data_IF_965495424882
#
_entry.id   IF_965495424882
#
_cell.length_a   1.000
_cell.length_b   1.000
_cell.length_c   1.000
_cell.angle_alpha   90.00
_cell.angle_beta   90.00
_cell.angle_gamma   90.00
#
_symmetry.space_group_name_H-M   'P 1'
#
loop_
_entity.id
_entity.type
_entity.pdbx_description
1 polymer ?
#
# COMPACT_ATOMS: atom_id res chain seq x y z
N UNK A 1 14.01 97.80 -14.89
CA UNK A 1 12.38 98.28 -14.90
C UNK A 1 11.84 97.94 -16.30
N UNK A 2 10.75 96.75 -16.27
CA UNK A 2 9.95 95.82 -16.89
C UNK A 2 9.99 95.85 -18.64
N UNK A 3 9.25 95.51 -19.31
CA UNK A 3 9.03 95.04 -20.11
C UNK A 3 9.29 94.43 -21.82
N UNK A 4 8.85 93.83 -22.61
CA UNK A 4 9.31 93.87 -24.17
C UNK A 4 8.27 93.85 -24.79
N UNK A 5 7.46 95.14 -24.91
CA UNK A 5 6.59 95.13 -25.64
C UNK A 5 7.06 95.27 -27.11
N UNK A 6 6.69 94.49 -28.16
CA UNK A 6 6.65 95.13 -29.44
C UNK A 6 5.60 95.59 -30.07
N UNK A 7 5.73 97.21 -30.38
CA UNK A 7 4.81 97.38 -31.16
C UNK A 7 4.79 97.13 -33.21
N UNK A 8 3.91 96.84 -33.15
CA UNK A 8 3.60 97.67 -34.67
C UNK A 8 2.73 98.64 -34.74
N UNK A 9 2.98 99.78 -35.21
CA UNK A 9 1.83 101.06 -35.01
C UNK A 9 1.71 101.43 -36.98
N UNK A 10 1.12 100.99 -37.69
CA UNK A 10 0.55 102.18 -38.90
C UNK A 10 -0.91 102.00 -38.53
N UNK A 11 -1.13 103.46 -38.48
CA UNK A 11 -1.34 104.97 -39.04
C UNK A 11 -2.45 104.68 -39.85
N UNK A 12 -3.34 105.29 -39.28
CA UNK A 12 -4.74 105.46 -40.13
C UNK A 12 -4.14 106.62 -41.06
N UNK A 13 -4.54 106.48 -42.24
CA UNK A 13 -4.90 107.43 -43.02
C UNK A 13 -5.35 107.11 -44.65
N UNK A 14 -6.79 107.56 -45.04
CA UNK A 14 -7.08 107.48 -46.61
C UNK A 14 -7.73 105.91 -46.75
N UNK A 15 -8.97 106.13 -47.12
CA UNK A 15 -9.91 106.80 -47.21
C UNK A 15 -10.62 106.33 -48.49
N UNK A 16 -11.93 106.50 -49.46
CA UNK A 16 -13.00 106.50 -50.10
C UNK A 16 -13.04 104.78 -50.15
N UNK A 17 -14.77 104.27 -50.53
CA UNK A 17 -15.28 105.14 -50.69
C UNK A 17 -16.53 104.35 -50.37
N UNK A 18 -17.25 105.16 -50.38
CA UNK A 18 -19.11 104.75 -49.60
C UNK A 18 -19.55 104.57 -50.86
N UNK A 19 -19.30 104.06 -52.09
CA UNK A 19 -19.48 103.66 -53.35
C UNK A 19 -20.72 102.65 -53.53
N UNK A 20 -21.61 103.60 -53.66
CA UNK A 20 -23.00 102.50 -53.72
C UNK A 20 -23.38 101.18 -54.28
N UNK A 21 -23.64 100.43 -53.32
CA UNK A 21 -23.32 98.95 -54.22
C UNK A 21 -24.69 99.00 -54.64
N UNK A 22 -25.70 99.66 -54.53
CA UNK A 22 -26.97 100.27 -55.17
C UNK A 22 -26.21 100.46 -57.05
N UNK A 23 -25.32 101.10 -57.11
CA UNK A 23 -25.63 101.53 -59.06
C UNK A 23 -24.39 100.29 -59.56
N UNK A 24 -23.96 99.67 -58.77
CA UNK A 24 -23.03 98.66 -59.99
C UNK A 24 -24.20 97.22 -60.21
N UNK A 25 -25.08 97.11 -59.14
CA UNK A 25 -26.28 95.74 -59.16
C UNK A 25 -26.83 96.06 -59.95
N UNK A 26 -27.50 97.79 -60.35
CA UNK A 26 -28.49 97.89 -61.35
C UNK A 26 -28.24 97.53 -62.62
N UNK A 27 -26.75 97.55 -62.53
CA UNK A 27 -26.35 97.41 -64.47
C UNK A 27 -26.09 96.01 -65.13
N UNK A 28 -25.97 95.13 -64.32
CA UNK A 28 -26.02 93.91 -63.92
C UNK A 28 -27.11 92.77 -64.06
N UNK A 29 -28.37 93.14 -63.48
CA UNK A 29 -29.35 92.81 -62.92
C UNK A 29 -30.71 94.13 -63.84
N UNK A 30 -30.50 94.13 -64.99
CA UNK A 30 -31.74 94.80 -66.14
C UNK A 30 -32.83 94.04 -65.94
N UNK A 31 -34.19 94.64 -65.95
CA UNK A 31 -34.97 94.00 -66.43
C UNK A 31 -34.85 92.79 -67.20
N UNK A 32 -35.41 92.16 -67.43
CA UNK A 32 -35.88 90.70 -68.69
C UNK A 32 -36.56 90.34 -68.87
N UNK A 33 -37.63 89.93 -69.82
CA UNK A 33 -38.69 89.40 -70.34
C UNK A 33 -38.66 88.04 -71.08
N UNK A 34 -38.95 87.08 -70.31
CA UNK A 34 -38.67 85.52 -70.95
C UNK A 34 -40.45 85.45 -71.55
N UNK A 35 -40.29 85.46 -72.83
CA UNK A 35 -41.63 85.11 -73.78
C UNK A 35 -41.64 83.26 -74.01
N UNK A 36 -42.51 82.71 -73.28
CA UNK A 36 -42.90 81.52 -73.17
C UNK A 36 -44.12 81.31 -74.07
N UNK A 37 -44.38 80.95 -75.21
CA UNK A 37 -45.35 80.55 -76.63
C UNK A 37 -45.43 78.96 -75.81
N UNK A 38 -46.54 78.80 -75.45
CA UNK A 38 -47.44 77.50 -75.96
C UNK A 38 -48.80 77.76 -75.71
N UNK A 39 -49.45 76.55 -77.02
CA UNK A 39 -50.57 76.82 -77.31
C UNK A 39 -51.23 77.97 -78.24
N UNK A 40 -50.83 78.52 -78.46
CA UNK A 40 -51.40 80.17 -79.27
C UNK A 40 -51.35 81.12 -78.18
N UNK A 41 -51.07 81.14 -77.11
CA UNK A 41 -50.89 81.75 -76.12
C UNK A 41 -49.81 82.79 -75.68
N UNK A 42 -49.59 83.85 -75.43
CA UNK A 42 -47.86 84.76 -75.28
C UNK A 42 -47.97 84.58 -73.97
N UNK A 43 -47.68 84.02 -72.79
CA UNK A 43 -47.25 84.20 -71.10
C UNK A 43 -46.32 85.37 -71.53
N UNK A 44 -45.96 86.60 -71.09
CA UNK A 44 -44.97 87.36 -70.62
C UNK A 44 -44.92 87.25 -68.92
N UNK A 45 -43.84 86.72 -68.18
CA UNK A 45 -43.31 87.09 -67.54
C UNK A 45 -42.23 88.35 -66.66
N UNK A 46 -42.42 89.24 -65.84
CA UNK A 46 -41.72 90.08 -65.84
C UNK A 46 -40.60 89.70 -64.81
N UNK A 47 -39.49 89.99 -65.03
CA UNK A 47 -38.66 89.51 -63.88
C UNK A 47 -38.00 90.87 -63.65
N UNK A 48 -38.23 91.66 -62.02
CA UNK A 48 -37.77 92.48 -61.52
C UNK A 48 -36.45 92.51 -61.36
N UNK A 49 -35.50 93.77 -61.17
CA UNK A 49 -34.22 93.50 -60.87
C UNK A 49 -34.11 92.60 -59.43
N UNK A 50 -35.32 93.17 -58.48
CA UNK A 50 -35.32 92.87 -57.48
C UNK A 50 -35.54 91.12 -57.07
N UNK A 51 -36.18 90.58 -58.36
CA UNK A 51 -36.24 89.00 -58.12
C UNK A 51 -35.34 88.32 -58.61
N UNK A 52 -34.47 89.42 -59.86
CA UNK A 52 -33.27 88.53 -60.42
C UNK A 52 -32.34 88.58 -59.01
N UNK A 53 -32.27 89.22 -58.59
CA UNK A 53 -30.81 89.56 -57.46
C UNK A 53 -31.27 88.30 -56.23
N UNK A 54 -32.36 88.04 -55.87
CA UNK A 54 -32.91 87.06 -55.05
C UNK A 54 -33.02 85.51 -55.29
N UNK A 55 -33.52 85.49 -56.17
CA UNK A 55 -32.81 84.14 -57.38
C UNK A 55 -31.01 84.14 -57.55
N UNK A 56 -30.41 85.09 -58.25
CA UNK A 56 -29.23 85.12 -58.22
C UNK A 56 -28.36 84.54 -56.76
N UNK A 57 -29.11 85.04 -55.57
CA UNK A 57 -28.21 84.68 -54.39
C UNK A 57 -29.00 83.82 -53.42
N UNK A 58 -29.92 82.80 -54.11
CA UNK A 58 -30.27 81.88 -54.02
C UNK A 58 -29.75 80.71 -54.68
N UNK A 59 -29.42 80.51 -55.71
CA UNK A 59 -28.24 80.07 -56.79
C UNK A 59 -27.21 80.07 -56.38
N UNK A 60 -26.51 81.37 -55.57
CA UNK A 60 -25.23 81.53 -54.92
C UNK A 60 -25.36 80.44 -53.92
N UNK A 61 -26.14 80.67 -52.99
CA UNK A 61 -26.38 79.72 -51.71
C UNK A 61 -26.20 78.40 -51.65
N UNK A 62 -27.18 77.93 -53.23
CA UNK A 62 -27.40 76.54 -53.66
C UNK A 62 -26.01 75.93 -54.18
N UNK A 63 -25.13 76.89 -55.10
CA UNK A 63 -23.95 76.38 -55.42
C UNK A 63 -23.15 76.58 -53.97
N UNK A 64 -23.06 77.44 -53.65
CA UNK A 64 -21.99 77.40 -52.29
C UNK A 64 -22.16 76.24 -51.71
N UNK A 65 -23.56 75.95 -50.67
CA UNK A 65 -24.02 74.98 -50.28
C UNK A 65 -23.20 73.03 -50.96
N UNK A 66 -23.55 72.80 -52.31
CA UNK A 66 -23.07 71.88 -52.86
C UNK A 66 -21.70 71.55 -53.00
N UNK A 67 -21.08 73.00 -53.22
CA UNK A 67 -19.63 72.53 -52.88
C UNK A 67 -19.07 72.45 -51.36
N UNK A 68 -19.93 72.97 -50.84
CA UNK A 68 -19.77 73.06 -48.56
C UNK A 68 -19.54 71.08 -48.71
N UNK A 69 -21.01 70.59 -49.40
CA UNK A 69 -20.98 69.34 -49.04
C UNK A 69 -20.15 68.24 -49.76
N UNK A 70 -19.92 68.80 -50.96
CA UNK A 70 -19.28 67.72 -51.48
C UNK A 70 -17.61 67.48 -51.04
N UNK A 71 -17.00 69.14 -50.57
CA UNK A 71 -16.15 69.34 -49.90
C UNK A 71 -15.79 68.80 -48.53
N UNK A 72 -16.96 68.24 -47.87
CA UNK A 72 -17.18 67.51 -46.44
C UNK A 72 -17.40 66.14 -46.72
N UNK A 73 -18.26 66.02 -47.57
CA UNK A 73 -17.90 64.17 -48.20
C UNK A 73 -16.98 63.74 -48.19
N UNK A 74 -15.94 64.22 -49.59
CA UNK A 74 -14.56 63.68 -49.87
C UNK A 74 -13.89 63.79 -48.66
N UNK A 75 -13.71 64.87 -47.69
CA UNK A 75 -12.77 64.97 -46.94
C UNK A 75 -13.41 64.02 -45.29
N UNK A 76 -14.78 63.21 -45.13
CA UNK A 76 -15.37 62.91 -44.33
C UNK A 76 -15.09 61.65 -44.73
N UNK A 77 -14.81 60.85 -45.78
CA UNK A 77 -14.50 59.32 -46.44
C UNK A 77 -13.13 59.47 -45.94
N UNK A 78 -12.22 59.69 -45.90
CA UNK A 78 -10.88 59.23 -45.64
C UNK A 78 -10.82 59.19 -44.06
N UNK A 79 -11.48 60.12 -43.26
CA UNK A 79 -11.62 60.29 -41.47
C UNK A 79 -12.42 58.81 -41.51
N UNK A 80 -13.42 58.34 -41.75
CA UNK A 80 -14.37 57.41 -41.86
C UNK A 80 -13.71 56.27 -42.09
N UNK A 81 -12.90 55.87 -43.28
CA UNK A 81 -11.75 54.35 -43.23
C UNK A 81 -10.92 54.99 -42.59
N UNK A 82 -10.13 55.59 -42.25
CA UNK A 82 -9.16 55.59 -41.28
C UNK A 82 -9.62 55.26 -39.72
N UNK A 83 -10.84 55.42 -39.47
CA UNK A 83 -11.25 55.46 -38.19
C UNK A 83 -11.62 53.66 -37.96
N UNK A 84 -11.98 53.30 -39.02
CA UNK A 84 -12.67 52.02 -39.61
C UNK A 84 -11.96 51.21 -39.49
N UNK A 85 -10.45 51.52 -39.93
CA UNK A 85 -9.68 50.69 -39.76
C UNK A 85 -8.69 49.99 -38.70
N UNK A 86 -8.68 51.46 -37.95
CA UNK A 86 -8.01 51.35 -36.38
C UNK A 86 -9.37 50.59 -35.60
N UNK A 87 -10.45 50.41 -35.83
CA UNK A 87 -11.59 49.59 -35.16
C UNK A 87 -11.32 48.17 -35.38
N UNK A 88 -11.24 48.08 -36.92
CA UNK A 88 -10.75 46.41 -36.92
C UNK A 88 -9.19 45.79 -36.43
N UNK A 89 -8.51 46.74 -36.26
CA UNK A 89 -7.19 46.38 -35.86
C UNK A 89 -7.35 46.52 -34.22
N UNK A 90 -8.37 47.16 -33.51
CA UNK A 90 -8.53 47.32 -32.10
C UNK A 90 -9.45 45.92 -31.79
N UNK A 91 -10.88 45.92 -32.83
CA UNK A 91 -11.33 44.39 -32.51
C UNK A 91 -10.36 43.17 -32.73
N UNK A 92 -9.56 43.08 -33.85
CA UNK A 92 -8.83 42.10 -34.06
C UNK A 92 -7.13 41.57 -33.14
N UNK A 93 -7.14 42.80 -32.36
CA UNK A 93 -5.84 43.03 -31.10
C UNK A 93 -6.76 42.46 -30.25
N UNK A 94 -7.92 42.88 -29.82
CA UNK A 94 -8.93 42.23 -28.65
C UNK A 94 -9.27 40.56 -29.11
N UNK A 95 -9.65 40.25 -30.02
CA UNK A 95 -10.07 38.88 -30.58
C UNK A 95 -8.77 38.07 -30.32
N UNK A 96 -7.47 38.59 -30.41
CA UNK A 96 -6.24 37.94 -30.39
C UNK A 96 -5.65 37.57 -28.89
N UNK A 97 -6.17 38.23 -28.14
CA UNK A 97 -6.02 38.34 -26.59
C UNK A 97 -6.68 37.36 -26.33
N UNK A 98 -7.97 37.66 -26.55
CA UNK A 98 -9.57 36.75 -25.99
C UNK A 98 -8.38 35.27 -26.38
N UNK A 99 -8.33 34.89 -27.44
CA UNK A 99 -7.88 33.69 -27.93
C UNK A 99 -6.55 33.26 -27.40
N UNK A 100 -5.76 34.00 -26.98
CA UNK A 100 -4.69 33.67 -26.02
C UNK A 100 -5.31 33.43 -24.96
N UNK A 101 -5.98 34.21 -24.09
CA UNK A 101 -6.72 33.65 -22.83
C UNK A 101 -7.18 32.49 -22.59
N UNK A 102 -7.89 32.38 -23.78
CA UNK A 102 -9.03 30.96 -24.24
C UNK A 102 -7.81 29.48 -23.99
N UNK A 103 -6.75 30.01 -24.98
CA UNK A 103 -5.78 28.87 -24.47
C UNK A 103 -5.15 28.67 -23.49
N UNK A 104 -4.14 29.67 -23.16
CA UNK A 104 -3.96 29.58 -21.86
C UNK A 104 -4.85 28.84 -20.67
N UNK A 105 -6.10 28.83 -20.65
CA UNK A 105 -6.82 28.33 -19.79
C UNK A 105 -7.64 26.96 -19.89
N UNK A 106 -6.98 26.64 -21.07
CA UNK A 106 -7.13 25.48 -21.53
C UNK A 106 -6.01 24.44 -21.52
N UNK A 107 -4.99 24.62 -21.78
CA UNK A 107 -4.16 24.32 -21.33
C UNK A 107 -3.84 24.15 -19.79
N UNK A 108 -3.86 25.38 -18.87
CA UNK A 108 -4.19 24.54 -17.40
C UNK A 108 -5.33 24.05 -17.39
N UNK A 109 -6.18 23.89 -17.51
CA UNK A 109 -7.37 23.15 -17.55
C UNK A 109 -6.94 21.69 -17.94
N UNK A 110 -6.28 21.03 -18.82
CA UNK A 110 -5.83 20.20 -19.11
C UNK A 110 -4.78 19.25 -18.53
N UNK A 111 -3.95 20.26 -17.91
CA UNK A 111 -3.37 19.97 -17.13
C UNK A 111 -3.31 19.70 -15.69
N UNK A 112 -4.50 20.70 -15.13
CA UNK A 112 -5.02 20.19 -13.97
C UNK A 112 -5.79 18.91 -13.86
N UNK A 113 -6.50 18.54 -15.22
CA UNK A 113 -7.11 17.33 -15.20
C UNK A 113 -5.94 15.84 -14.92
N UNK A 114 -5.01 15.90 -16.07
CA UNK A 114 -4.13 14.84 -16.07
C UNK A 114 -3.27 14.75 -14.16
N UNK A 115 -2.73 15.62 -14.00
CA UNK A 115 -2.80 15.54 -12.41
C UNK A 115 -3.64 15.37 -11.10
N UNK A 116 -4.95 15.48 -11.73
CA UNK A 116 -6.08 14.84 -10.68
C UNK A 116 -6.22 13.24 -10.87
N UNK A 117 -6.14 12.79 -11.97
CA UNK A 117 -6.62 11.42 -12.57
C UNK A 117 -5.28 10.98 -11.77
N UNK A 118 -3.31 10.67 -12.38
CA UNK A 118 -2.61 10.70 -11.74
C UNK A 118 -2.78 10.81 -9.93
N UNK A 119 -2.78 11.67 -9.45
CA UNK A 119 -2.82 11.75 -8.04
C UNK A 119 -3.66 10.73 -7.69
N UNK A 120 -5.38 10.69 -8.19
CA UNK A 120 -5.71 9.71 -7.65
C UNK A 120 -5.65 7.70 -8.36
N UNK A 121 -5.36 7.63 -9.31
CA UNK A 121 -4.49 6.57 -9.46
C UNK A 121 -3.07 5.89 -8.67
N UNK A 122 -2.55 7.01 -8.26
CA UNK A 122 -1.51 6.78 -6.93
C UNK A 122 -1.71 6.54 -5.77
N UNK A 123 -2.92 7.27 -5.29
CA UNK A 123 -3.55 7.23 -3.94
C UNK A 123 -4.72 5.72 -4.25
N UNK A 124 -5.09 5.49 -5.04
CA UNK A 124 -5.56 4.08 -5.46
C UNK A 124 -5.15 3.05 -4.82
N UNK A 125 -3.48 3.08 -5.51
CA UNK A 125 -2.58 2.02 -5.68
C UNK A 125 -1.99 1.97 -3.94
N UNK A 126 -1.62 2.97 -3.40
CA UNK A 126 -1.21 3.21 -2.02
C UNK A 126 -1.75 3.11 -1.15
N UNK A 127 -3.25 3.06 -1.35
CA UNK A 127 -4.35 2.52 -0.44
C UNK A 127 -4.41 1.44 -0.53
N UNK A 128 -4.66 0.60 -1.42
CA UNK A 128 -4.35 -1.22 -1.77
C UNK A 128 -3.36 -1.70 -1.28
N UNK A 129 -2.26 -1.17 -1.67
CA UNK A 129 -0.44 -1.17 -0.96
C UNK A 129 -0.72 -1.54 0.74
N UNK A 130 -1.39 -0.23 1.40
CA UNK A 130 -1.44 0.14 2.83
C UNK A 130 -2.11 -1.04 3.05
N UNK A 131 -3.69 -1.35 2.73
CA UNK A 131 -4.49 -2.47 3.07
C UNK A 131 -3.79 -4.00 3.17
N UNK A 132 -3.63 -3.95 2.07
CA UNK A 132 -2.37 -5.31 1.79
C UNK A 132 -1.07 -5.40 3.31
N UNK A 133 -0.34 -4.27 3.17
CA UNK A 133 0.32 -4.48 4.57
C UNK A 133 0.12 -4.26 5.78
N UNK A 134 -1.20 -3.72 6.44
CA UNK A 134 -1.84 -3.59 6.97
C UNK A 134 -2.64 -5.24 7.85
N UNK A 135 -3.16 -5.95 6.67
CA UNK A 135 -3.57 -7.04 7.08
C UNK A 135 -2.07 -8.26 7.05
N UNK A 136 -1.28 -7.99 6.56
CA UNK A 136 -0.07 -8.89 6.97
C UNK A 136 0.32 -8.68 8.29
N UNK A 137 0.46 -7.35 9.12
CA UNK A 137 0.78 -6.67 10.45
C UNK A 137 -0.16 -7.62 11.05
N UNK A 138 -1.58 -7.13 10.79
CA UNK A 138 -2.51 -7.78 11.77
C UNK A 138 -2.55 -9.49 11.88
N UNK A 139 -2.10 -9.76 10.56
CA UNK A 139 -2.25 -11.70 11.00
C UNK A 139 -0.63 -12.11 11.83
N UNK A 140 0.05 -11.20 11.38
CA UNK A 140 1.54 -11.74 12.56
C UNK A 140 1.54 -11.26 13.47
N UNK A 141 0.53 -10.04 13.90
CA UNK A 141 0.53 -10.40 15.10
C UNK A 141 -0.05 -10.83 16.40
N UNK A 142 -0.94 -11.37 15.13
CA UNK A 142 -1.65 -12.82 16.12
C UNK A 142 -1.15 -13.80 16.33
N UNK A 143 -0.16 -14.02 15.28
CA UNK A 143 0.55 -15.07 15.41
C UNK A 143 1.59 -14.73 16.31
N UNK A 144 2.21 -14.20 16.56
CA UNK A 144 3.17 -13.41 17.73
C UNK A 144 2.72 -13.68 19.15
N UNK A 145 1.74 -13.35 19.35
CA UNK A 145 0.17 -13.75 20.45
C UNK A 145 0.35 -15.07 20.67
N UNK A 146 0.24 -15.77 19.69
CA UNK A 146 0.01 -17.36 20.08
C UNK A 146 1.63 -18.17 20.52
N UNK A 147 2.63 -17.69 19.41
CA UNK A 147 4.12 -17.47 19.83
C UNK A 147 4.60 -17.21 20.92
N UNK A 148 4.18 -16.18 21.54
CA UNK A 148 4.92 -16.18 22.72
C UNK A 148 4.30 -16.74 23.83
N UNK A 149 2.70 -16.78 23.71
CA UNK A 149 2.11 -17.65 24.79
C UNK A 149 2.73 -19.33 24.64
N UNK A 150 2.95 -19.95 23.45
CA UNK A 150 4.22 -20.96 23.29
C UNK A 150 4.86 -20.93 23.93
N UNK A 151 5.66 -20.09 23.85
CA UNK A 151 7.26 -20.16 24.09
C UNK A 151 7.19 -19.98 25.79
N UNK A 152 5.99 -19.13 25.95
CA UNK A 152 6.43 -19.11 27.75
C UNK A 152 5.70 -20.10 28.11
N UNK A 153 4.92 -20.70 27.93
CA UNK A 153 4.57 -21.81 28.33
C UNK A 153 5.23 -23.24 28.26
N UNK A 154 5.96 -23.17 27.22
CA UNK A 154 6.87 -24.28 27.37
C UNK A 154 7.95 -23.49 27.87
N UNK A 155 8.26 -21.98 28.17
CA UNK A 155 9.55 -22.21 28.92
C UNK A 155 9.09 -22.35 30.64
N UNK A 156 8.13 -22.24 30.97
CA UNK A 156 7.62 -22.47 32.53
C UNK A 156 7.59 -23.31 32.70
N UNK A 157 7.73 -24.35 31.46
CA UNK A 157 7.51 -26.36 31.71
C UNK A 157 9.13 -26.68 32.18
N UNK A 158 10.22 -25.54 32.21
CA UNK A 158 11.05 -25.74 32.66
C UNK A 158 12.09 -27.05 31.48
N UNK A 159 13.47 -26.25 31.67
CA UNK A 159 14.92 -27.46 31.26
C UNK A 159 14.42 -28.35 32.30
N UNK A 160 14.68 -30.05 31.85
CA UNK A 160 14.98 -30.50 33.15
C UNK A 160 16.19 -30.19 33.94
N UNK A 161 15.48 -30.79 35.07
CA UNK A 161 15.91 -30.46 36.76
C UNK A 161 15.67 -29.31 37.51
N UNK A 162 14.59 -28.68 36.67
CA UNK A 162 13.72 -27.43 37.95
C UNK A 162 14.81 -26.31 37.30
N UNK A 163 15.67 -25.85 37.17
CA UNK A 163 15.99 -25.04 36.71
C UNK A 163 15.92 -23.64 35.58
N UNK A 164 15.29 -22.76 36.08
CA UNK A 164 15.13 -21.57 35.32
C UNK A 164 16.53 -20.87 34.39
N UNK A 165 16.59 -21.43 33.43
CA UNK A 165 17.78 -21.01 32.84
C UNK A 165 17.98 -19.64 32.37
N UNK A 166 18.66 -18.83 33.25
CA UNK A 166 19.05 -17.77 33.56
C UNK A 166 20.06 -17.75 32.99
N UNK A 167 20.50 -17.23 32.15
CA UNK A 167 21.80 -17.46 31.18
C UNK A 167 22.10 -17.40 29.77
N UNK A 168 22.23 -16.13 29.69
CA UNK A 168 22.47 -15.96 28.07
C UNK A 168 23.84 -16.63 27.64
N UNK A 169 23.73 -17.72 27.55
CA UNK A 169 24.43 -18.65 26.38
C UNK A 169 23.70 -19.23 25.89
N UNK A 170 22.98 -18.64 24.68
CA UNK A 170 22.88 -19.13 23.44
C UNK A 170 23.82 -19.97 22.89
N UNK A 171 24.34 -20.88 22.95
CA UNK A 171 25.11 -21.84 22.30
C UNK A 171 24.76 -22.33 20.77
N UNK A 172 24.23 -21.19 19.69
CA UNK A 172 24.13 -21.52 18.58
C UNK A 172 25.05 -22.63 18.18
N UNK A 173 24.74 -23.58 18.11
CA UNK A 173 25.11 -24.28 17.20
C UNK A 173 24.90 -23.32 15.55
N UNK A 174 26.82 -22.86 15.38
CA UNK A 174 26.36 -22.47 14.08
C UNK A 174 26.72 -23.57 13.35
N UNK A 175 25.33 -24.01 12.35
CA UNK A 175 25.57 -25.15 11.35
C UNK A 175 26.54 -24.15 10.18
N UNK A 176 27.99 -24.20 10.85
CA UNK A 176 29.30 -23.86 9.37
C UNK A 176 29.35 -24.90 8.98
N UNK A 177 28.24 -25.04 7.48
CA UNK A 177 28.53 -25.29 6.29
C UNK A 177 28.33 -24.14 5.14
N UNK A 178 29.64 -23.15 5.37
CA UNK A 178 29.78 -21.81 4.18
C UNK A 178 28.71 -22.07 3.42
N UNK A 179 27.63 -20.97 3.14
CA UNK A 179 27.42 -20.01 2.55
C UNK A 179 28.72 -19.28 1.54
N UNK A 180 29.17 -19.04 0.78
CA UNK A 180 30.21 -18.84 0.34
C UNK A 180 29.51 -17.16 0.01
N UNK A 181 30.06 -16.39 0.28
CA UNK A 181 29.40 -15.15 0.50
C UNK A 181 28.27 -14.35 1.00
N UNK A 182 28.65 -13.00 2.12
CA UNK A 182 27.33 -12.25 2.27
C UNK A 182 26.62 -12.03 1.17
N UNK A 183 25.36 -12.68 0.49
CA UNK A 183 24.54 -12.41 0.03
C UNK A 183 24.63 -10.60 -0.17
N UNK A 184 24.29 -9.80 -0.33
CA UNK A 184 24.15 -8.43 -0.48
C UNK A 184 22.47 -8.50 -0.67
N UNK A 185 21.84 -7.68 0.29
CA UNK A 185 21.00 -8.44 0.49
C UNK A 185 19.89 -8.36 -0.75
N UNK A 186 19.21 -9.31 -1.01
CA UNK A 186 18.33 -9.07 -2.08
C UNK A 186 17.09 -7.98 -1.89
N UNK A 187 17.10 -7.88 -0.06
CA UNK A 187 16.54 -6.15 -0.27
C UNK A 187 17.26 -4.78 -0.86
N UNK A 188 18.52 -4.97 -0.99
CA UNK A 188 19.19 -3.67 -1.21
C UNK A 188 19.01 -3.81 -3.22
N UNK A 189 19.30 -5.03 -3.71
CA UNK A 189 18.84 -5.30 -4.99
C UNK A 189 17.66 -4.63 -5.99
N UNK A 190 16.57 -5.18 -4.55
CA UNK A 190 15.77 -4.83 -5.28
C UNK A 190 15.02 -3.67 -4.67
N UNK A 191 15.34 -2.77 -4.19
CA UNK A 191 15.54 -1.64 -3.86
C UNK A 191 15.87 -0.68 -5.16
N UNK A 192 17.31 -1.06 -5.60
CA UNK A 192 18.08 -0.77 -6.80
C UNK A 192 17.63 -0.76 -7.92
N UNK A 193 17.05 -1.91 -8.25
CA UNK A 193 15.77 -2.35 -9.34
C UNK A 193 15.14 -1.31 -9.35
N UNK A 194 13.64 -0.86 -8.13
CA UNK A 194 13.01 -0.46 -7.74
C UNK A 194 13.42 1.01 -8.57
N UNK A 195 13.85 1.97 -7.95
CA UNK A 195 15.08 3.08 -8.40
C UNK A 195 15.35 3.44 -9.69
N UNK A 196 15.77 2.23 -10.51
CA UNK A 196 16.55 2.39 -11.66
C UNK A 196 15.29 2.09 -13.00
N UNK A 197 14.32 1.36 -12.80
CA UNK A 197 12.92 1.21 -13.34
C UNK A 197 12.13 2.55 -13.66
N UNK A 198 12.07 3.33 -12.59
CA UNK A 198 11.44 4.19 -12.43
C UNK A 198 12.28 5.62 -12.76
N UNK A 199 13.37 5.77 -13.17
CA UNK A 199 14.48 6.45 -13.54
C UNK A 199 14.21 5.91 -15.65
N UNK A 200 14.55 5.21 -15.61
CA UNK A 200 14.18 4.60 -17.09
C UNK A 200 12.68 4.99 -17.52
N UNK A 201 11.60 5.40 -16.87
CA UNK A 201 10.24 5.43 -17.57
C UNK A 201 10.46 6.97 -17.13
N UNK A 202 11.35 7.74 -16.38
CA UNK A 202 10.88 9.41 -16.73
C UNK A 202 11.38 9.92 -18.00
N UNK A 203 12.00 8.80 -18.78
CA UNK A 203 12.81 9.70 -20.28
C UNK A 203 11.69 9.15 -21.52
N UNK A 204 10.75 8.21 -21.18
CA UNK A 204 9.55 7.93 -22.31
C UNK A 204 8.95 8.93 -22.20
N UNK A 205 8.10 9.44 -21.36
CA UNK A 205 6.95 10.21 -21.38
C UNK A 205 7.36 11.83 -21.45
N UNK A 206 7.12 12.18 -22.57
CA UNK A 206 7.58 13.82 -23.16
C UNK A 206 7.05 14.91 -22.27
N UNK A 207 6.62 14.78 -21.36
CA UNK A 207 5.49 15.88 -20.19
C UNK A 207 7.12 16.47 -19.21
N UNK A 208 7.72 17.36 -20.02
CA UNK A 208 8.72 17.66 -18.89
C UNK A 208 7.55 18.78 -17.75
N UNK A 209 7.36 18.18 -16.86
CA UNK A 209 6.57 18.87 -15.71
C UNK A 209 7.14 18.41 -14.44
N UNK A 210 7.84 19.12 -13.45
CA UNK A 210 8.15 18.73 -12.18
C UNK A 210 7.48 18.51 -11.09
N UNK A 211 6.41 18.55 -10.62
CA UNK A 211 5.79 18.02 -9.62
C UNK A 211 4.83 16.67 -10.51
N UNK A 212 4.92 16.64 -11.25
CA UNK A 212 4.68 15.14 -12.15
C UNK A 212 5.60 13.75 -11.84
N UNK A 213 6.46 14.53 -12.24
CA UNK A 213 8.16 13.45 -11.65
C UNK A 213 8.11 13.59 -10.23
N UNK A 214 8.05 14.89 -9.74
CA UNK A 214 8.41 15.02 -8.20
C UNK A 214 7.37 13.79 -7.42
N UNK A 215 5.97 13.87 -8.63
CA UNK A 215 5.08 13.12 -7.46
C UNK A 215 5.40 11.38 -7.95
N UNK A 216 5.88 11.15 -8.76
CA UNK A 216 6.44 9.44 -9.82
C UNK A 216 6.96 9.09 -9.05
N UNK A 217 8.61 10.04 -8.25
CA UNK A 217 9.57 9.40 -8.26
C UNK A 217 9.13 9.30 -6.42
N UNK A 218 8.86 10.39 -5.73
CA UNK A 218 8.37 9.96 -4.29
C UNK A 218 7.50 8.30 -4.40
N UNK A 219 6.31 8.51 -4.43
CA UNK A 219 5.37 6.84 -4.77
C UNK A 219 6.20 5.79 -5.09
N UNK A 220 7.53 6.39 -6.14
CA UNK A 220 8.18 5.11 -6.10
C UNK A 220 9.05 4.96 -4.87
N UNK A 221 9.69 5.71 -4.50
CA UNK A 221 10.44 5.66 -3.51
C UNK A 221 9.80 5.08 -2.40
N UNK A 222 8.45 5.31 -1.80
CA UNK A 222 7.76 4.71 -0.85
C UNK A 222 7.01 3.13 -1.07
N UNK A 223 6.91 2.64 -2.45
CA UNK A 223 6.48 1.45 -2.54
C UNK A 223 7.70 0.53 -2.28
N UNK A 224 9.41 1.07 -2.88
CA UNK A 224 10.34 0.33 -2.96
C UNK A 224 10.37 0.14 -1.54
N UNK A 225 10.40 1.28 -0.26
CA UNK A 225 10.61 1.16 1.18
C UNK A 225 10.09 0.05 1.56
N UNK A 226 8.18 0.02 0.96
CA UNK A 226 7.27 -1.03 1.58
C UNK A 226 7.81 -2.57 1.00
N UNK A 227 8.16 -2.51 -0.39
CA UNK A 227 8.75 -4.07 -0.95
C UNK A 227 10.08 -4.51 0.10
N UNK A 228 11.07 -3.40 0.48
CA UNK A 228 12.14 -3.97 1.20
C UNK A 228 11.85 -4.34 2.33
N UNK A 229 10.67 -3.29 3.32
CA UNK A 229 9.86 -4.41 4.52
C UNK A 229 9.33 -5.24 4.26
N UNK A 230 8.81 -5.65 3.30
CA UNK A 230 7.85 -7.30 3.40
C UNK A 230 9.40 -8.28 2.81
N UNK A 231 10.09 -7.77 2.30
CA UNK A 231 11.28 -9.17 2.05
C UNK A 231 12.52 -8.99 3.28
N UNK A 232 12.12 -7.84 3.99
CA UNK A 232 12.76 -7.98 5.56
C UNK A 232 11.98 -8.95 6.50
N UNK A 233 10.71 -9.04 6.14
CA UNK A 233 9.61 -9.60 7.05
C UNK A 233 9.95 -11.29 6.31
N UNK A 234 9.71 -11.55 5.31
CA UNK A 234 9.80 -12.76 4.62
C UNK A 234 11.29 -13.39 5.17
N UNK A 235 12.55 -12.79 5.11
CA UNK A 235 13.72 -13.27 5.79
C UNK A 235 13.54 -13.63 7.11
N UNK A 236 12.98 -12.79 7.98
CA UNK A 236 12.75 -13.20 9.49
C UNK A 236 11.67 -14.24 9.80
N UNK A 237 10.66 -14.81 8.85
CA UNK A 237 9.98 -15.64 8.96
C UNK A 237 10.87 -16.90 8.37
N UNK A 238 11.33 -16.86 7.49
CA UNK A 238 12.19 -18.38 6.66
C UNK A 238 13.05 -18.75 7.76
N UNK A 239 14.08 -17.39 8.39
CA UNK A 239 14.89 -17.84 9.48
C UNK A 239 13.79 -18.84 10.56
N UNK A 240 12.86 -18.04 11.42
CA UNK A 240 12.04 -18.68 12.01
C UNK A 240 11.34 -20.41 11.47
N UNK A 241 10.99 -20.43 10.54
CA UNK A 241 10.47 -21.61 9.54
C UNK A 241 11.82 -22.81 10.04
N UNK A 242 12.42 -22.40 9.19
CA UNK A 242 14.63 -23.43 9.78
C UNK A 242 14.39 -23.37 10.97
N UNK A 243 14.60 -22.79 11.85
CA UNK A 243 14.79 -22.95 13.11
C UNK A 243 13.84 -24.29 13.66
N UNK A 244 12.37 -23.71 13.74
CA UNK A 244 10.96 -24.51 14.01
C UNK A 244 11.53 -26.66 13.03
N UNK A 245 11.53 -26.11 12.13
CA UNK A 245 12.71 -27.32 11.12
C UNK A 245 13.11 -28.14 11.99
N UNK A 246 14.28 -27.39 12.45
CA UNK A 246 15.49 -28.19 12.53
C UNK A 246 15.04 -28.96 13.92
N UNK A 247 14.44 -28.02 14.71
CA UNK A 247 13.57 -28.72 16.27
C UNK A 247 12.93 -30.00 16.33
N UNK A 248 12.10 -30.04 14.81
CA UNK A 248 11.04 -31.22 15.20
C UNK A 248 12.27 -32.34 14.02
N UNK A 249 12.92 -31.67 13.23
CA UNK A 249 14.11 -32.91 12.48
C UNK A 249 14.67 -33.62 14.17
N UNK A 250 15.28 -33.36 14.93
CA UNK A 250 15.69 -33.86 16.19
C UNK A 250 14.90 -34.37 17.21
N UNK A 251 13.66 -34.26 16.89
CA UNK A 251 12.97 -35.10 17.74
C UNK A 251 12.34 -36.81 16.71
N UNK A 252 12.96 -36.80 15.83
CA UNK A 252 12.92 -38.06 14.76
C UNK A 252 12.07 -38.30 13.90
N UNK A 253 10.49 -37.76 14.43
CA UNK A 253 9.27 -37.57 13.78
C UNK A 253 9.28 -35.90 12.92
N UNK A 254 10.46 -34.99 12.68
CA UNK A 254 9.95 -34.29 12.06
C UNK A 254 9.84 -34.47 10.86
N UNK A 255 10.41 -35.07 9.71
CA UNK A 255 9.93 -35.44 8.38
C UNK A 255 8.36 -35.84 7.65
N UNK A 256 7.75 -36.02 8.42
CA UNK A 256 6.00 -36.60 8.34
C UNK A 256 5.14 -35.73 9.35
N UNK A 257 5.64 -34.98 10.01
CA UNK A 257 5.08 -33.51 10.49
C UNK A 257 5.19 -32.34 9.83
N UNK A 258 6.30 -32.24 9.25
CA UNK A 258 6.58 -31.26 8.16
C UNK A 258 5.53 -31.25 7.40
N UNK A 259 5.52 -33.01 6.22
CA UNK A 259 4.27 -33.12 5.56
C UNK A 259 3.31 -33.15 5.61
N UNK A 260 3.04 -32.80 7.16
CA UNK A 260 1.34 -33.15 7.44
C UNK A 260 0.89 -31.60 8.24
N UNK A 261 2.37 -30.93 8.08
CA UNK A 261 1.86 -29.52 7.66
C UNK A 261 2.08 -28.89 6.81
N UNK A 262 3.00 -29.16 5.71
CA UNK A 262 2.41 -29.09 4.59
C UNK A 262 1.21 -29.57 3.64
N UNK A 263 0.35 -31.07 4.17
CA UNK A 263 -0.92 -31.17 3.49
C UNK A 263 -2.17 -30.01 4.32
N UNK A 264 -2.04 -29.50 5.77
CA UNK A 264 -2.47 -28.46 5.74
C UNK A 264 -2.68 -27.61 5.48
N UNK A 265 -1.20 -26.66 4.85
CA UNK A 265 -0.94 -25.38 4.12
C UNK A 265 -1.65 -26.03 2.64
N UNK A 266 -1.43 -26.90 2.35
CA UNK A 266 -2.49 -27.17 0.58
C UNK A 266 -4.06 -27.15 0.99
N UNK A 267 -4.06 -27.59 1.73
CA UNK A 267 -5.88 -27.54 2.12
C UNK A 267 -6.16 -26.07 2.05
N UNK A 268 -5.26 -25.87 3.31
CA UNK A 268 -5.80 -24.03 3.33
C UNK A 268 -5.82 -23.17 1.79
N UNK A 269 -4.67 -23.68 1.41
CA UNK A 269 -4.05 -22.65 0.52
C UNK A 269 -5.94 -23.28 -1.44
N UNK A 270 -6.07 -23.99 -1.22
CA UNK A 270 -7.07 -24.86 -1.72
C UNK A 270 -8.70 -24.31 -1.52
N UNK A 271 -8.81 -23.88 -0.13
CA UNK A 271 -9.47 -22.88 0.77
C UNK A 271 -10.20 -21.63 0.05
N UNK A 272 -8.81 -21.41 0.47
CA UNK A 272 -8.30 -19.95 -0.03
C UNK A 272 -8.78 -19.96 -1.32
N UNK A 273 -8.58 -20.29 -2.64
CA UNK A 273 -8.69 -20.52 -4.08
C UNK A 273 -10.09 -21.05 -4.36
N UNK A 274 -11.27 -21.62 -3.38
CA UNK A 274 -12.24 -21.64 -3.52
C UNK A 274 -13.44 -20.65 -3.39
N UNK A 275 -12.92 -19.70 -2.57
CA UNK A 275 -13.91 -19.28 -1.47
C UNK A 275 -14.62 -19.20 -0.84
N UNK A 276 -14.66 -20.55 -0.07
CA UNK A 276 -15.55 -21.10 0.67
C UNK A 276 -15.52 -20.63 1.75
N UNK A 277 -16.55 -20.21 2.29
CA UNK A 277 -17.01 -19.17 4.01
C UNK A 277 -16.95 -21.02 5.05
N UNK A 278 -16.24 -22.06 4.68
CA UNK A 278 -16.25 -23.20 5.81
C UNK A 278 -16.45 -22.49 7.70
N UNK A 279 -17.64 -22.84 7.96
CA UNK A 279 -17.52 -21.27 9.00
C UNK A 279 -17.45 -22.17 10.34
N UNK A 280 -16.81 -23.12 10.65
CA UNK A 280 -16.21 -23.71 11.93
C UNK A 280 -14.81 -24.39 12.00
N UNK A 281 -13.59 -24.39 10.81
CA UNK A 281 -12.20 -24.67 11.10
C UNK A 281 -11.58 -24.02 10.51
N UNK A 282 -11.70 -23.00 9.46
CA UNK A 282 -10.54 -22.59 8.50
C UNK A 282 -10.92 -21.10 8.73
N UNK A 283 -10.09 -19.98 9.37
CA UNK A 283 -10.03 -18.53 9.15
C UNK A 283 -9.45 -18.57 7.50
N UNK A 284 -10.17 -17.94 7.17
CA UNK A 284 -9.96 -17.18 6.27
C UNK A 284 -9.65 -15.71 5.95
N UNK A 285 -8.41 -15.60 6.05
CA UNK A 285 -7.68 -14.32 6.08
C UNK A 285 -6.25 -14.42 5.19
N UNK A 286 -5.95 -13.11 4.48
CA UNK A 286 -5.51 -13.32 3.36
C UNK A 286 -5.37 -11.65 2.78
N UNK A 287 -4.28 -10.69 2.89
CA UNK A 287 -4.31 -9.65 2.41
C UNK A 287 -5.01 -9.19 0.60
N UNK A 288 -6.21 -8.75 0.81
CA UNK A 288 -7.03 -8.20 -0.67
C UNK A 288 -5.81 -7.86 -1.57
N UNK A 289 -5.58 -8.78 -2.63
CA UNK A 289 -4.45 -8.15 -3.67
C UNK A 289 -5.62 -7.70 -5.25
N UNK A 290 -5.93 -6.47 -5.26
CA UNK A 290 -6.65 -6.09 -6.11
C UNK A 290 -6.45 -6.69 -7.66
N UNK A 291 -7.10 -7.19 -8.66
CA UNK A 291 -7.03 -7.51 -9.89
C UNK A 291 -7.02 -6.65 -10.42
N UNK A 292 -5.43 -6.01 -11.00
CA UNK A 292 -5.90 -4.68 -12.01
C UNK A 292 -6.56 -4.96 -13.33
N UNK A 293 -7.49 -4.65 -13.55
CA UNK A 293 -7.83 -4.98 -14.73
C UNK A 293 -7.09 -3.96 -16.21
N UNK A 294 -6.63 -2.66 -15.81
CA UNK A 294 -6.14 -1.92 -17.21
C UNK A 294 -4.41 -0.45 -16.05
N UNK A 295 -3.48 -1.44 -16.79
CA UNK A 295 -2.60 -0.20 -16.56
C UNK A 295 -1.59 -0.60 -15.41
N UNK A 296 -1.34 -1.24 -14.69
CA UNK A 296 -0.45 -1.98 -14.03
C UNK A 296 1.40 -1.54 -14.09
N UNK A 297 2.41 -1.12 -13.78
CA UNK A 297 3.13 -0.69 -13.85
C UNK A 297 4.00 -1.36 -13.44
N UNK A 298 4.80 -2.91 -14.04
CA UNK A 298 6.10 -4.31 -13.64
C UNK A 298 6.46 -3.87 -11.92
N UNK A 299 6.21 -2.76 -11.26
CA UNK A 299 6.79 -2.57 -9.86
C UNK A 299 5.60 -2.70 -9.02
N UNK A 300 3.93 -2.80 -9.83
CA UNK A 300 3.11 -3.14 -8.89
C UNK A 300 2.96 -4.36 -8.66
N UNK A 301 3.00 -5.51 -9.74
CA UNK A 301 3.51 -6.37 -9.46
C UNK A 301 4.55 -7.32 -8.67
N UNK A 302 5.54 -6.44 -8.76
CA UNK A 302 6.67 -7.05 -7.33
C UNK A 302 6.42 -7.24 -5.72
N UNK A 303 5.52 -5.61 -5.67
CA UNK A 303 5.06 -5.57 -4.36
C UNK A 303 3.68 -6.69 -4.05
N UNK A 304 3.35 -7.00 -4.46
CA UNK A 304 2.16 -8.03 -4.77
C UNK A 304 2.52 -9.65 -4.43
N UNK A 305 3.32 -9.58 -5.52
CA UNK A 305 4.37 -11.04 -5.60
C UNK A 305 5.05 -11.38 -4.12
N UNK A 306 5.79 -10.08 -3.67
CA UNK A 306 6.27 -9.85 -2.32
C UNK A 306 5.55 -10.26 -1.39
N UNK A 307 4.07 -9.32 -1.47
CA UNK A 307 3.26 -9.72 -0.25
C UNK A 307 2.89 -10.94 0.04
N UNK A 308 2.64 -11.81 -1.75
CA UNK A 308 1.86 -13.18 -1.18
C UNK A 308 2.91 -14.28 -0.82
N UNK A 309 4.44 -14.40 -1.30
CA UNK A 309 5.41 -15.02 -0.56
C UNK A 309 5.35 -14.61 0.69
N UNK A 310 5.27 -13.07 1.44
CA UNK A 310 4.91 -13.38 2.95
C UNK A 310 3.91 -13.81 3.79
N UNK A 311 2.48 -13.71 2.87
CA UNK A 311 1.31 -14.55 3.07
C UNK A 311 1.52 -16.13 3.44
N UNK A 312 2.44 -16.11 2.35
CA UNK A 312 2.48 -18.07 2.48
C UNK A 312 3.54 -18.53 3.35
N UNK A 313 4.82 -17.69 3.74
CA UNK A 313 5.58 -18.11 5.16
C UNK A 313 4.82 -17.59 6.14
N UNK A 314 3.54 -16.97 6.33
CA UNK A 314 3.38 -16.85 7.74
C UNK A 314 2.37 -17.83 7.96
N UNK A 315 1.59 -18.11 6.92
CA UNK A 315 0.41 -19.47 6.84
C UNK A 315 1.36 -21.27 7.33
N UNK A 316 2.50 -20.90 6.61
CA UNK A 316 3.45 -22.03 7.05
C UNK A 316 4.19 -21.85 8.27
N UNK A 317 4.26 -21.00 9.19
CA UNK A 317 4.63 -20.62 10.08
C UNK A 317 3.27 -20.87 11.00
N UNK A 318 2.56 -20.29 10.81
CA UNK A 318 0.92 -20.91 11.45
C UNK A 318 0.90 -22.77 11.44
N UNK A 319 0.95 -23.05 10.63
CA UNK A 319 0.55 -24.58 10.18
C UNK A 319 1.77 -25.47 11.31
N UNK A 320 3.11 -24.70 11.34
CA UNK A 320 4.14 -25.09 11.96
C UNK A 320 4.01 -25.08 13.51
N UNK A 321 3.65 -24.07 13.91
CA UNK A 321 3.25 -23.72 15.22
C UNK A 321 2.15 -24.55 15.82
N UNK A 322 0.77 -24.63 14.93
CA UNK A 322 -0.11 -25.58 15.71
C UNK A 322 0.56 -27.06 15.86
N UNK A 323 1.74 -27.40 14.74
CA UNK A 323 2.31 -28.86 14.83
C UNK A 323 3.23 -29.09 16.16
N UNK A 324 3.93 -28.21 16.35
CA UNK A 324 4.42 -28.28 17.63
C UNK A 324 4.38 -28.35 18.91
N UNK A 325 2.74 -27.67 18.79
CA UNK A 325 1.83 -27.48 19.97
C UNK A 325 1.57 -28.73 20.86
N UNK A 326 1.28 -29.76 19.81
CA UNK A 326 0.97 -31.35 19.95
C UNK A 326 2.05 -32.26 19.99
N UNK A 327 3.56 -31.83 20.13
CA UNK A 327 4.55 -32.57 20.26
C UNK A 327 5.06 -32.39 21.70
N UNK A 328 5.41 -33.54 22.40
CA UNK A 328 5.33 -33.62 23.68
C UNK A 328 6.98 -33.52 24.09
N UNK A 329 7.23 -32.15 23.85
CA UNK A 329 8.42 -31.85 24.13
C UNK A 329 8.66 -30.85 25.34
N UNK A 330 7.95 -31.03 26.26
CA UNK A 330 7.89 -30.72 27.50
C UNK A 330 8.58 -32.07 28.83
N UNK A 331 9.06 -31.84 29.68
CA UNK A 331 10.46 -32.60 30.99
C UNK A 331 8.33 -32.88 31.95
N UNK A 332 8.16 -33.99 31.90
CA UNK A 332 7.00 -35.00 32.67
C UNK A 332 6.70 -34.46 34.33
N UNK A 333 8.49 -34.05 34.82
CA UNK A 333 8.42 -33.87 35.65
C UNK A 333 9.44 -32.09 35.86
N UNK A 334 8.39 -31.71 36.51
CA UNK A 334 8.74 -30.52 37.08
C UNK A 334 9.47 -29.99 37.74
N UNK A 335 9.41 -30.91 39.02
CA UNK A 335 10.33 -30.82 40.27
C UNK A 335 11.69 -31.17 39.95
N UNK A 336 13.04 -31.42 41.30
CA UNK A 336 14.41 -31.92 40.81
C UNK A 336 14.07 -33.18 40.74
N UNK A 337 14.73 -33.49 39.83
CA UNK A 337 14.19 -35.19 39.41
C UNK A 337 16.01 -35.75 39.23
N UNK A 338 15.90 -36.97 38.84
CA UNK A 338 17.20 -37.74 38.19
C UNK A 338 16.63 -38.59 37.38
N UNK A 339 16.93 -38.34 35.94
CA UNK A 339 17.05 -39.48 35.08
C UNK A 339 18.12 -40.81 35.44
N UNK A 340 17.14 -42.19 35.60
CA UNK A 340 17.61 -43.28 36.46
C UNK A 340 17.98 -44.19 35.54
N UNK A 341 16.97 -44.24 34.27
CA UNK A 341 17.74 -45.44 33.13
C UNK A 341 16.64 -44.50 31.97
N UNK A 342 17.77 -44.79 30.73
CA UNK A 342 17.65 -44.66 29.65
C UNK A 342 17.16 -45.41 28.61
N UNK A 343 16.05 -45.37 27.16
CA UNK A 343 15.18 -45.92 26.57
C UNK A 343 16.64 -46.64 25.76
N UNK A 344 15.95 -48.16 25.25
CA UNK A 344 17.08 -48.79 24.66
C UNK A 344 17.46 -50.23 25.60
N UNK A 345 18.43 -50.76 25.50
CA UNK A 345 18.58 -52.54 25.85
C UNK A 345 19.39 -52.11 27.20
N UNK A 346 18.76 -53.03 28.19
CA UNK A 346 19.38 -52.62 29.56
C UNK A 346 20.03 -54.27 30.21
N UNK A 347 20.02 -54.22 31.37
CA UNK A 347 19.66 -55.25 32.15
C UNK A 347 18.70 -55.11 32.46
N UNK A 348 18.08 -56.70 32.83
CA UNK A 348 16.52 -56.68 33.19
C UNK A 348 16.90 -56.43 34.70
N UNK A 349 16.10 -55.27 35.19
CA UNK A 349 16.41 -54.34 36.53
C UNK A 349 16.18 -56.00 37.91
N UNK A 350 14.81 -57.03 37.45
CA UNK A 350 14.66 -58.24 38.36
C UNK A 350 15.49 -59.56 37.94
N UNK A 351 16.21 -59.30 36.98
CA UNK A 351 16.91 -60.41 36.50
C UNK A 351 18.02 -60.10 36.11
N UNK A 352 18.89 -59.89 36.80
CA UNK A 352 20.46 -59.00 36.73
C UNK A 352 20.94 -60.21 35.03
N UNK A 353 20.63 -61.37 35.21
CA UNK A 353 21.47 -62.24 34.20
C UNK A 353 20.43 -62.13 32.85
N UNK A 354 19.42 -61.33 32.67
CA UNK A 354 18.54 -61.25 31.15
C UNK A 354 19.15 -59.68 30.51
N UNK A 355 19.14 -59.51 29.66
CA UNK A 355 18.68 -58.16 28.59
C UNK A 355 17.32 -58.17 28.42
N UNK A 356 17.29 -56.90 28.85
CA UNK A 356 15.34 -56.17 28.74
C UNK A 356 15.77 -54.74 27.49
N UNK A 357 14.48 -54.96 26.85
CA UNK A 357 14.32 -53.35 26.26
C UNK A 357 13.19 -52.91 27.35
N UNK A 358 13.69 -51.29 26.99
CA UNK A 358 13.47 -50.46 27.99
C UNK A 358 12.67 -49.32 27.02
N UNK A 359 11.22 -49.26 27.09
CA UNK A 359 10.44 -48.61 26.03
C UNK A 359 9.96 -47.17 26.85
N UNK A 360 10.87 -46.54 27.18
CA UNK A 360 10.78 -45.05 27.85
C UNK A 360 11.82 -44.62 28.58
N UNK A 361 11.75 -43.49 29.47
CA UNK A 361 12.62 -43.69 30.23
C UNK A 361 12.22 -42.97 31.73
N UNK A 362 13.19 -43.57 32.76
CA UNK A 362 12.64 -43.54 34.24
C UNK A 362 13.22 -41.80 34.84
N UNK A 363 12.14 -41.79 35.73
CA UNK A 363 12.52 -40.50 36.41
C UNK A 363 12.31 -40.64 37.75
N UNK A 364 13.36 -40.71 38.53
CA UNK A 364 13.31 -40.89 39.90
C UNK A 364 13.02 -39.04 40.65
N UNK A 365 11.85 -39.14 41.52
CA UNK A 365 11.85 -37.68 42.84
C UNK A 365 11.20 -38.55 43.88
N UNK A 366 10.92 -38.01 45.10
CA UNK A 366 10.35 -38.18 46.11
C UNK A 366 8.71 -38.59 45.69
N UNK A 367 8.13 -39.21 46.81
CA UNK A 367 6.92 -40.10 46.50
C UNK A 367 5.78 -39.14 46.16
N UNK A 368 4.85 -39.26 45.31
CA UNK A 368 3.98 -38.18 45.55
C UNK A 368 4.11 -37.09 44.90
N UNK A 369 5.15 -37.06 44.48
CA UNK A 369 6.07 -35.62 43.39
C UNK A 369 5.02 -35.55 41.77
N UNK A 370 4.34 -34.36 41.30
CA UNK A 370 3.24 -34.32 40.85
C UNK A 370 4.04 -34.31 39.53
N UNK A 371 3.08 -35.02 38.63
CA UNK A 371 3.46 -35.68 37.15
C UNK A 371 2.78 -35.06 36.25
N UNK A 372 2.70 -34.08 35.15
CA UNK A 372 2.22 -33.44 34.01
C UNK A 372 2.51 -33.86 32.66
N UNK A 373 1.39 -33.28 32.01
CA UNK A 373 1.38 -33.61 30.93
C UNK A 373 2.28 -33.04 30.36
N UNK A 374 2.64 -33.84 29.16
CA UNK A 374 3.75 -32.76 27.97
C UNK A 374 3.58 -32.34 26.78
N UNK A 375 2.26 -32.20 26.45
CA UNK A 375 1.71 -31.30 25.66
C UNK A 375 0.11 -31.49 25.53
N UNK A 376 -0.53 -30.46 25.33
CA UNK A 376 -2.13 -30.81 25.46
C UNK A 376 -2.48 -31.85 24.73
N UNK A 377 -3.65 -32.09 25.40
CA UNK A 377 -4.21 -34.04 24.89
C UNK A 377 -5.73 -33.99 24.93
N UNK A 378 -6.44 -35.77 24.86
CA UNK A 378 -7.02 -36.18 25.67
C UNK A 378 -6.50 -37.53 26.14
N UNK A 379 -6.95 -37.38 27.33
CA UNK A 379 -6.69 -39.06 28.01
C UNK A 379 -7.52 -39.89 27.55
N UNK A 380 -6.64 -40.66 27.05
CA UNK A 380 -7.11 -42.28 26.71
C UNK A 380 -7.58 -42.95 27.18
N UNK A 381 -6.48 -43.66 28.59
CA UNK A 381 -6.86 -44.26 29.33
C UNK A 381 -6.38 -43.95 30.95
N UNK A 382 -7.09 -43.81 31.46
CA UNK A 382 -6.67 -43.23 33.35
C UNK A 382 -7.16 -44.74 34.07
N UNK A 383 -6.10 -45.53 34.62
CA UNK A 383 -6.22 -46.88 35.41
C UNK A 383 -5.28 -47.92 35.39
N UNK A 384 -5.82 -49.28 36.28
CA UNK A 384 -4.49 -50.10 36.77
C UNK A 384 -4.34 -50.69 34.89
N UNK A 385 -2.70 -51.05 34.94
CA UNK A 385 -2.87 -51.93 33.32
C UNK A 385 -1.69 -52.70 33.72
N UNK A 386 -1.45 -53.73 34.17
CA UNK A 386 -0.64 -54.65 34.14
C UNK A 386 0.81 -54.50 34.76
N UNK A 387 1.88 -54.93 34.20
CA UNK A 387 3.35 -54.38 35.01
C UNK A 387 3.70 -53.21 34.69
N UNK A 388 2.87 -51.87 33.84
CA UNK A 388 2.39 -50.81 34.20
C UNK A 388 2.62 -49.94 36.21
N UNK A 389 1.29 -50.91 36.19
CA UNK A 389 0.85 -50.25 37.54
C UNK A 389 -0.72 -49.27 37.13
N UNK A 390 -0.03 -48.41 38.27
CA UNK A 390 -1.43 -47.13 37.88
C UNK A 390 -0.54 -46.13 36.93
N UNK A 391 -1.77 -46.13 35.73
CA UNK A 391 -1.30 -45.77 34.35
C UNK A 391 -1.95 -44.54 34.01
N UNK A 392 -1.65 -43.29 33.08
CA UNK A 392 -2.90 -42.17 32.32
C UNK A 392 -1.87 -42.59 31.12
N UNK A 393 -2.94 -42.62 29.96
CA UNK A 393 -2.34 -42.20 28.80
C UNK A 393 -3.08 -41.44 28.29
N UNK A 394 -2.32 -40.64 26.91
CA UNK A 394 -3.05 -39.25 26.47
C UNK A 394 -2.93 -39.13 25.10
N UNK A 395 -3.39 -38.80 24.21
CA UNK A 395 -3.13 -38.72 22.56
C UNK A 395 -3.63 -37.20 22.87
N UNK A 396 -1.77 -36.71 22.13
CA UNK A 396 -2.01 -35.51 21.65
C UNK A 396 -2.28 -34.89 20.25
N UNK A 397 -2.88 -35.72 19.49
CA UNK A 397 -3.17 -35.62 17.79
C UNK A 397 -1.69 -36.16 17.32
N UNK A 398 -2.05 -35.63 15.82
CA UNK A 398 -0.48 -35.49 14.86
C UNK A 398 0.27 -37.69 14.61
N UNK A 399 -0.71 -38.48 15.65
CA UNK A 399 0.42 -39.82 15.39
C UNK A 399 1.07 -39.74 17.19
N UNK A 400 1.21 -38.91 18.22
CA UNK A 400 1.79 -39.02 19.82
C UNK A 400 0.74 -39.70 20.47
N UNK A 401 1.30 -40.39 20.96
CA UNK A 401 0.61 -40.72 22.44
C UNK A 401 1.69 -40.47 23.70
N UNK A 402 1.55 -40.51 24.88
CA UNK A 402 2.17 -40.58 26.18
C UNK A 402 1.68 -41.09 27.28
N UNK A 403 2.61 -41.81 27.89
CA UNK A 403 2.35 -43.06 29.06
C UNK A 403 3.19 -42.40 30.11
N UNK A 404 1.98 -42.64 30.92
CA UNK A 404 2.96 -42.05 32.37
C UNK A 404 2.23 -42.83 33.61
N UNK A 405 3.58 -43.96 33.91
CA UNK A 405 3.57 -45.63 34.16
C UNK A 405 3.53 -45.68 35.82
N UNK A 406 3.63 -46.22 36.65
CA UNK A 406 4.11 -46.47 38.40
C UNK A 406 3.70 -45.53 39.09
N UNK A 407 2.73 -44.76 38.73
CA UNK A 407 1.69 -43.10 39.54
C UNK A 407 1.31 -44.08 40.63
N UNK A 408 1.55 -43.30 42.06
CA UNK A 408 0.91 -43.25 42.83
C UNK A 408 -0.69 -43.26 43.30
N UNK A 409 -1.02 -42.11 42.65
CA UNK A 409 -2.33 -41.39 42.45
C UNK A 409 -2.30 -41.23 41.10
N UNK A 410 -3.93 -41.34 40.45
CA UNK A 410 -4.28 -40.99 39.16
C UNK A 410 -4.82 -39.61 39.78
N UNK A 411 -5.14 -38.46 38.52
CA UNK A 411 -5.62 -37.05 39.01
C UNK A 411 -6.24 -36.65 37.80
N UNK A 412 -6.59 -37.31 36.98
CA UNK A 412 -7.70 -37.59 36.07
C UNK A 412 -8.32 -38.82 35.93
N UNK A 413 -8.67 -38.30 34.73
CA UNK A 413 -9.97 -39.65 33.87
C UNK A 413 -10.04 -39.61 32.68
N UNK A 414 -10.11 -40.75 31.96
CA UNK A 414 -10.22 -41.63 30.46
C UNK A 414 -11.12 -40.20 29.82
N UNK A 415 -11.27 -39.47 28.48
CA UNK A 415 -12.03 -38.48 28.27
C UNK A 415 -11.96 -36.94 28.46
N UNK A 416 -11.29 -36.98 29.63
CA UNK A 416 -10.67 -35.36 30.04
C UNK A 416 -10.07 -34.39 29.08
N UNK A 417 -10.40 -33.63 28.61
CA UNK A 417 -8.90 -32.46 28.07
C UNK A 417 -7.99 -32.21 28.96
N UNK A 418 -7.06 -32.31 28.77
CA UNK A 418 -5.53 -31.29 29.32
C UNK A 418 -5.04 -30.70 28.66
N UNK A 419 -4.04 -29.82 29.01
CA UNK A 419 -3.15 -28.65 28.67
C UNK A 419 -1.96 -29.14 29.14
N UNK A 420 -0.35 -28.47 28.47
CA UNK A 420 0.58 -28.73 28.66
C UNK A 420 0.55 -28.38 30.13
N UNK A 421 1.51 -29.32 31.14
CA UNK A 421 1.46 -28.61 32.13
C UNK A 421 0.50 -29.64 32.98
N UNK A 422 -0.49 -29.54 32.97
CA UNK A 422 -1.32 -29.96 33.54
C UNK A 422 -1.29 -31.54 34.42
N UNK A 423 -1.34 -31.30 35.65
CA UNK A 423 -1.44 -31.63 37.03
C UNK A 423 -2.00 -33.61 36.26
N UNK A 424 -1.49 -34.67 35.93
CA UNK A 424 -2.13 -35.78 35.53
C UNK A 424 -2.35 -36.86 36.61
N UNK A 425 -1.22 -36.99 37.54
CA UNK A 425 -1.23 -37.84 38.90
C UNK A 425 0.27 -37.59 39.51
N UNK A 426 0.56 -38.49 40.46
CA UNK A 426 1.61 -38.51 41.25
C UNK A 426 2.74 -39.48 41.32
N UNK A 427 3.56 -38.88 41.70
CA UNK A 427 4.69 -40.82 41.52
C UNK A 427 4.75 -41.33 42.04
N UNK A 428 5.08 -42.73 42.14
CA UNK A 428 4.62 -43.47 43.07
C UNK A 428 5.68 -44.86 42.32
N UNK A 429 5.57 -45.94 42.74
CA UNK A 429 5.81 -47.67 42.75
C UNK A 429 4.99 -49.06 42.55
N UNK A 430 3.93 -48.67 41.82
CA UNK A 430 2.97 -49.58 41.46
C UNK A 430 3.48 -50.23 39.96
N UNK A 431 3.28 -51.81 40.60
CA UNK A 431 3.23 -52.44 39.30
C UNK A 431 4.49 -53.21 39.14
N UNK A 432 4.99 -53.56 38.16
CA UNK A 432 6.69 -53.76 38.23
C UNK A 432 7.47 -52.78 38.62
N UNK A 433 8.22 -52.19 39.25
CA UNK A 433 9.01 -51.30 39.86
C UNK A 433 9.66 -51.71 41.28
N UNK A 434 11.27 -51.54 40.95
CA UNK A 434 11.87 -51.52 42.40
C UNK A 434 11.76 -50.27 43.22
N UNK A 435 11.33 -49.20 42.65
CA UNK A 435 11.57 -48.24 43.94
C UNK A 435 10.56 -47.04 43.26
N UNK A 436 10.42 -45.99 43.84
CA UNK A 436 9.68 -44.79 43.66
C UNK A 436 10.41 -43.74 42.60
N UNK A 437 9.60 -43.99 41.08
CA UNK A 437 10.06 -43.25 39.69
C UNK A 437 8.57 -43.22 39.31
N UNK A 438 8.93 -42.61 37.93
CA UNK A 438 7.66 -42.16 36.55
C UNK A 438 8.86 -43.23 35.95
N UNK A 439 7.48 -44.10 34.93
CA UNK A 439 8.10 -44.33 33.63
C UNK A 439 7.52 -43.48 32.45
N UNK A 440 7.77 -43.05 32.22
CA UNK A 440 7.51 -42.60 30.83
C UNK A 440 7.77 -43.42 29.55
N UNK A 441 6.72 -42.71 28.38
CA UNK A 441 6.75 -43.25 27.46
C UNK A 441 6.46 -42.36 26.04
N UNK A 442 7.28 -42.13 25.22
CA UNK A 442 6.65 -41.25 23.96
C UNK A 442 5.99 -42.37 22.91
N UNK A 443 5.01 -42.60 22.28
CA UNK A 443 4.64 -43.67 21.00
C UNK A 443 4.32 -42.31 19.91
N UNK A 444 4.90 -43.10 18.71
CA UNK A 444 5.12 -41.67 17.04
C UNK A 444 4.03 -43.07 16.32
N UNK A 445 3.08 -42.51 15.84
CA UNK A 445 2.39 -43.43 14.81
C UNK A 445 2.37 -45.49 15.29
N UNK A 446 1.72 -45.06 16.78
CA UNK A 446 1.83 -46.74 17.41
C UNK A 446 2.80 -47.30 17.61
N UNK A 447 4.24 -46.82 17.66
CA UNK A 447 5.69 -47.15 17.84
C UNK A 447 6.10 -46.31 19.04
N UNK A 448 6.65 -46.88 19.40
CA UNK A 448 7.67 -46.34 20.86
C UNK A 448 9.00 -45.83 20.42
N UNK A 449 9.19 -44.49 20.47
CA UNK A 449 10.40 -43.74 20.17
C UNK A 449 10.84 -43.41 21.14
N UNK A 450 12.25 -42.94 21.23
CA UNK A 450 13.29 -42.65 22.21
C UNK A 450 12.55 -41.13 22.86
N UNK A 451 11.84 -40.57 24.43
CA UNK A 451 11.22 -39.60 24.60
C UNK A 451 12.47 -38.78 24.83
N UNK A 452 13.86 -38.81 25.24
CA UNK A 452 14.81 -37.88 25.53
C UNK A 452 14.76 -37.19 23.95
N UNK A 453 15.25 -37.45 23.10
CA UNK A 453 15.11 -36.76 21.78
C UNK A 453 14.09 -35.40 21.49
N UNK A 454 13.21 -35.80 22.27
CA UNK A 454 11.39 -34.61 22.39
C UNK A 454 11.90 -33.76 23.21
N UNK A 455 12.58 -34.36 24.75
CA UNK A 455 13.10 -34.04 25.51
C UNK A 455 14.16 -32.61 25.91
N UNK A 456 15.27 -33.08 24.77
CA UNK A 456 15.95 -32.31 24.15
C UNK A 456 15.43 -31.15 23.53
N UNK A 457 15.02 -31.48 21.81
CA UNK A 457 14.41 -30.99 21.49
C UNK A 457 13.58 -29.69 21.80
N UNK A 458 12.67 -29.92 23.09
CA UNK A 458 11.86 -28.85 23.75
C UNK A 458 12.99 -27.91 24.45
N UNK A 459 14.21 -28.32 24.92
CA UNK A 459 15.04 -27.41 25.63
C UNK A 459 15.90 -26.57 24.67
N UNK A 460 16.57 -27.30 23.10
CA UNK A 460 16.58 -25.82 22.23
C UNK A 460 15.76 -24.90 21.93
N UNK A 461 14.15 -25.08 22.47
CA UNK A 461 13.17 -24.05 21.97
C UNK A 461 13.56 -22.99 23.08
N UNK A 462 13.62 -23.79 23.88
CA UNK A 462 13.98 -22.93 25.51
C UNK A 462 15.05 -22.07 25.75
N UNK A 463 16.39 -22.45 25.04
CA UNK A 463 17.62 -21.77 24.78
C UNK A 463 17.35 -20.97 23.86
N UNK A 464 16.93 -21.02 22.80
CA UNK A 464 17.40 -20.29 21.64
C UNK A 464 16.25 -18.87 22.04
#
# INVERSE_FOLDING_TARGET
MAPFKRQWAVRDDMGKDKGSVSGTLGHLFRERQIYHRSDGIVHFIKLSSRTQIVFASILLGALMWVAYASVNVVFKEQIIVAKDEQRRDEQAAYRRRLQNSERAYEEVSSLNFIYSREFEAALKKLEGQHDALRSLVENKSSLDVEMRGLAETLSAAGAPGGRKLSGSNRVMIDPVGREPTPRQSRVSALREEALESVIDQEIAEGIENEVLSDMRRKTAQLSASQVVLLAGMEEKMHRAIREMDQILRHTGAGANLIAKADETLGLQVLAQARGDDGSDLVGIGGPFIPVDEEGATEFSGTYYETAARVQERLTELAALAGTIRQVPLASPVLNRHRQTSGFGLRWDPFKRSKRARHYGLDFAAARRTPIVATAPGRVVFAGTRGAYGKLVEIDHGNGFRTRYAHLHTIKTRAGSTVGLNDVIGLMGSTGRSTATHLHYEVHYNRRQVDPERFIEAGRYVFES
#
